data_IF_316864650765
#
_entry.id   IF_316864650765
#
_cell.length_a   1.000
_cell.length_b   1.000
_cell.length_c   1.000
_cell.angle_alpha   90.00
_cell.angle_beta   90.00
_cell.angle_gamma   90.00
#
_symmetry.space_group_name_H-M   'P 1'
#
loop_
_entity.id
_entity.type
_entity.pdbx_description
1 polymer ?
#
# COMPACT_ATOMS: atom_id res chain seq x y z
N UNK A 1 6.95 -28.63 4.79
CA UNK A 1 6.29 -27.21 4.31
C UNK A 1 4.81 -26.84 4.76
N UNK A 2 3.59 -27.76 5.20
CA UNK A 2 2.58 -27.52 5.90
C UNK A 2 2.77 -26.47 7.27
N UNK A 3 4.02 -27.03 7.93
CA UNK A 3 4.02 -26.33 9.25
C UNK A 3 4.34 -24.80 8.72
N UNK A 4 5.64 -24.61 8.21
CA UNK A 4 5.84 -23.48 7.66
C UNK A 4 4.99 -21.93 6.84
N UNK A 5 3.76 -22.88 6.37
CA UNK A 5 2.80 -21.79 5.67
C UNK A 5 1.79 -21.51 6.67
N UNK A 6 1.18 -22.37 7.80
CA UNK A 6 0.68 -22.19 8.65
C UNK A 6 1.30 -21.16 9.95
N UNK A 7 2.71 -21.49 10.39
CA UNK A 7 3.11 -20.49 10.80
C UNK A 7 3.11 -18.93 9.98
N UNK A 8 3.30 -18.63 8.80
CA UNK A 8 3.38 -17.79 8.03
C UNK A 8 1.86 -17.18 8.25
N UNK A 9 1.15 -17.70 7.62
CA UNK A 9 -0.78 -16.94 7.79
C UNK A 9 -1.02 -16.84 9.10
N UNK A 10 -0.34 -17.09 10.33
CA UNK A 10 -0.33 -16.82 11.43
C UNK A 10 0.45 -15.56 12.16
N UNK A 11 1.57 -15.36 11.36
CA UNK A 11 2.21 -14.12 11.52
C UNK A 11 1.68 -12.93 10.69
N UNK A 12 1.22 -13.36 9.85
CA UNK A 12 0.83 -12.63 8.24
C UNK A 12 0.59 -10.82 8.91
N UNK A 13 -0.37 -10.89 10.07
CA UNK A 13 -0.99 -9.54 10.45
C UNK A 13 0.28 -8.72 10.81
N UNK A 14 1.12 -9.24 11.30
CA UNK A 14 2.59 -8.63 11.93
C UNK A 14 3.00 -8.67 10.73
N UNK A 15 3.46 -9.27 9.76
CA UNK A 15 4.36 -8.85 8.54
C UNK A 15 3.87 -7.77 7.80
N UNK A 16 2.91 -8.03 7.44
CA UNK A 16 1.96 -7.13 6.72
C UNK A 16 2.03 -5.24 7.85
N UNK A 17 1.75 -5.78 9.09
CA UNK A 17 2.23 -4.01 10.08
C UNK A 17 3.26 -3.74 9.65
N UNK A 18 4.71 -4.49 9.58
CA UNK A 18 5.84 -4.31 9.86
C UNK A 18 6.30 -3.55 7.95
N UNK A 19 5.70 -4.26 7.17
CA UNK A 19 5.92 -4.15 5.45
C UNK A 19 4.99 -2.65 5.04
N UNK A 20 3.94 -2.13 5.56
CA UNK A 20 3.00 -0.93 5.38
C UNK A 20 3.70 0.11 6.39
N UNK A 21 4.53 -0.05 7.29
CA UNK A 21 5.06 0.91 8.32
C UNK A 21 6.70 1.26 7.48
N UNK A 22 7.33 0.18 7.31
CA UNK A 22 8.40 0.23 6.74
C UNK A 22 8.11 1.68 4.89
N UNK A 23 7.49 0.62 4.37
CA UNK A 23 7.04 1.60 3.19
C UNK A 23 6.74 2.83 3.66
N UNK A 24 5.72 3.51 4.68
CA UNK A 24 5.34 4.43 5.19
C UNK A 24 6.75 5.19 5.35
N UNK A 25 7.70 4.58 5.96
CA UNK A 25 9.10 5.33 6.35
C UNK A 25 9.92 5.52 5.34
N UNK A 26 9.74 4.47 4.30
CA UNK A 26 10.63 4.91 3.05
C UNK A 26 10.21 6.19 2.53
N UNK A 27 8.59 6.34 2.55
CA UNK A 27 7.87 7.47 2.01
C UNK A 27 8.27 9.15 2.07
N UNK A 28 8.22 8.72 3.54
CA UNK A 28 8.71 9.50 4.72
C UNK A 28 10.24 10.36 4.63
N UNK A 29 11.07 9.25 4.30
CA UNK A 29 12.17 9.20 4.10
C UNK A 29 13.20 9.93 2.93
N UNK A 30 12.21 9.41 1.90
CA UNK A 30 11.82 10.26 0.36
C UNK A 30 11.84 11.50 0.17
N UNK A 31 10.77 12.22 0.97
CA UNK A 31 9.97 13.79 1.39
C UNK A 31 10.79 14.10 2.22
N UNK A 32 11.53 14.14 3.13
CA UNK A 32 12.28 15.18 4.24
C UNK A 32 14.02 14.11 3.55
N UNK A 33 14.63 13.77 3.28
CA UNK A 33 15.97 13.66 2.94
C UNK A 33 16.08 13.50 1.69
N UNK A 34 15.26 13.24 0.71
CA UNK A 34 15.47 13.01 -0.68
C UNK A 34 14.57 14.30 -1.30
N UNK A 35 13.81 15.03 -0.29
CA UNK A 35 13.93 16.20 -1.32
C UNK A 35 12.29 16.12 -2.11
N UNK A 36 12.31 15.14 -1.98
CA UNK A 36 10.81 14.49 -3.37
C UNK A 36 9.66 14.63 -2.96
N UNK A 37 9.27 15.73 -2.99
CA UNK A 37 7.77 16.08 -2.40
C UNK A 37 6.24 15.17 -3.43
N UNK A 38 5.91 14.74 -2.34
CA UNK A 38 4.64 13.68 -3.13
C UNK A 38 3.99 14.66 -3.91
N UNK A 39 3.72 14.00 -5.18
CA UNK A 39 2.00 14.34 -5.71
C UNK A 39 0.78 13.64 -5.32
N UNK A 40 -0.42 14.06 -5.54
CA UNK A 40 -1.42 13.63 -5.41
C UNK A 40 -1.58 11.97 -5.52
N UNK A 41 -1.69 11.50 -6.53
CA UNK A 41 -1.76 9.80 -6.16
C UNK A 41 -0.50 9.55 -5.34
N UNK A 42 0.89 9.97 -5.10
CA UNK A 42 1.76 9.57 -3.98
C UNK A 42 0.99 9.82 -2.90
N UNK A 43 0.29 10.69 -2.78
CA UNK A 43 -0.72 10.85 -1.40
C UNK A 43 -1.97 9.31 -1.11
N UNK A 44 -2.18 9.61 -1.81
CA UNK A 44 -3.26 8.29 -2.16
C UNK A 44 -3.03 6.54 -2.03
N UNK A 45 -1.45 6.82 -2.75
CA UNK A 45 -0.96 5.40 -2.63
C UNK A 45 -0.25 5.35 -1.09
N UNK A 46 -0.12 6.34 -0.32
CA UNK A 46 0.08 6.16 1.13
C UNK A 46 -1.45 6.39 1.73
N UNK A 47 -2.08 6.36 1.80
CA UNK A 47 -3.60 5.84 2.41
C UNK A 47 -3.70 4.89 2.41
N UNK A 48 -3.14 3.92 1.39
CA UNK A 48 -3.60 2.39 1.20
C UNK A 48 -2.51 1.82 2.51
N UNK A 49 -1.31 2.53 2.95
CA UNK A 49 -0.67 2.06 3.68
C UNK A 49 -0.96 2.66 4.93
N UNK A 50 -1.05 3.42 5.12
CA UNK A 50 -1.85 3.95 6.47
C UNK A 50 -3.25 3.31 7.05
N UNK A 51 -4.38 2.33 6.05
CA UNK A 51 -5.66 1.86 6.12
C UNK A 51 -5.13 0.11 6.32
N UNK A 52 -3.74 -0.02 5.58
CA UNK A 52 -3.18 -1.56 5.98
C UNK A 52 -2.76 -1.44 7.28
N UNK A 53 -2.19 -0.48 7.86
CA UNK A 53 -1.48 -0.48 9.52
C UNK A 53 -2.64 -0.37 10.31
N UNK A 54 -3.87 0.50 10.08
CA UNK A 54 -5.26 0.40 10.77
C UNK A 54 -5.24 -1.30 10.81
N UNK A 55 -5.52 -2.13 9.68
CA UNK A 55 -6.62 -3.44 9.99
C UNK A 55 -5.14 -4.05 10.11
N UNK A 56 -4.21 -3.95 10.01
CA UNK A 56 -2.90 -5.03 10.49
C UNK A 56 -2.49 -5.03 11.85
N UNK A 57 -3.08 -3.74 12.36
CA UNK A 57 -2.53 -3.72 14.03
C UNK A 57 -4.02 -4.20 14.68
N UNK A 58 -5.04 -4.18 14.46
CA UNK A 58 -6.19 -4.25 15.06
C UNK A 58 -6.36 -5.95 15.32
N UNK A 59 -6.17 -6.33 13.64
CA UNK A 59 -6.02 -7.94 13.43
C UNK A 59 -4.75 -8.30 14.54
N UNK A 60 -3.37 -8.16 14.73
CA UNK A 60 -3.05 -8.39 15.40
C UNK A 60 -3.04 -8.41 17.09
N UNK A 61 -3.75 -6.82 17.42
CA UNK A 61 -4.00 -6.75 18.73
C UNK A 61 -5.06 -8.08 19.20
N UNK A 62 -5.70 -8.48 18.22
CA UNK A 62 -7.04 -9.30 18.65
C UNK A 62 -6.56 -10.87 18.97
N UNK A 63 -5.35 -11.07 17.65
CA UNK A 63 -4.58 -12.25 18.31
C UNK A 63 -4.08 -12.53 19.10
N UNK A 64 -3.52 -10.96 19.71
CA UNK A 64 -3.01 -11.62 21.24
C UNK A 64 -3.91 -11.21 22.37
N UNK A 65 -4.74 -10.82 22.51
CA UNK A 65 -5.87 -10.74 23.30
C UNK A 65 -6.72 -12.09 23.73
N UNK A 66 -6.79 -12.57 22.22
CA UNK A 66 -7.68 -13.91 22.18
C UNK A 66 -7.28 -15.55 22.15
N UNK A 67 -5.81 -15.07 22.34
CA UNK A 67 -4.90 -16.27 22.15
C UNK A 67 -5.47 -17.37 21.13
N UNK A 68 -6.19 -16.65 20.04
CA UNK A 68 -6.31 -17.24 19.10
C UNK A 68 -5.25 -17.72 18.09
N UNK A 69 -4.83 -18.59 17.14
CA UNK A 69 -3.86 -19.31 17.13
C UNK A 69 -3.37 -18.56 15.48
N UNK A 70 -4.02 -17.34 15.26
CA UNK A 70 -3.86 -16.77 14.40
C UNK A 70 -5.03 -15.68 13.73
N UNK A 71 -4.99 -14.35 13.34
CA UNK A 71 -6.04 -13.84 13.05
C UNK A 71 -6.86 -14.43 12.50
N UNK A 72 -8.53 -14.07 12.64
CA UNK A 72 -9.41 -13.86 11.47
C UNK A 72 -9.24 -14.02 10.21
N UNK A 73 -9.41 -15.02 9.31
CA UNK A 73 -9.53 -14.90 7.84
C UNK A 73 -9.86 -13.79 7.48
N UNK A 74 -10.76 -13.63 7.93
CA UNK A 74 -11.60 -11.86 7.30
C UNK A 74 -10.45 -10.65 7.51
N UNK A 75 -9.49 -10.57 8.21
CA UNK A 75 -9.02 -9.70 8.24
C UNK A 75 -7.88 -10.35 7.05
N UNK A 76 -7.23 -11.43 6.50
CA UNK A 76 -6.14 -11.53 5.86
C UNK A 76 -6.89 -11.07 4.08
N UNK A 77 -8.26 -11.47 4.02
CA UNK A 77 -8.92 -10.80 2.75
C UNK A 77 -9.14 -9.41 2.77
N UNK A 78 -9.51 -8.77 3.49
CA UNK A 78 -9.49 -7.64 3.72
C UNK A 78 -8.14 -6.80 3.67
N UNK A 79 -6.62 -7.35 4.40
CA UNK A 79 -5.69 -7.34 3.68
C UNK A 79 -5.23 -6.99 1.73
N UNK A 80 -5.72 -8.29 1.92
CA UNK A 80 -5.43 -8.68 0.32
C UNK A 80 -6.42 -7.58 -0.79
N UNK A 81 -7.37 -7.19 -0.23
CA UNK A 81 -8.24 -5.97 -0.96
C UNK A 81 -7.65 -4.66 -1.29
N UNK A 82 -6.71 -4.44 0.15
CA UNK A 82 -6.07 -3.12 0.78
C UNK A 82 -5.40 -3.21 -0.53
N UNK A 83 -4.14 -4.27 -0.63
CA UNK A 83 -2.96 -3.89 -1.07
C UNK A 83 -3.32 -4.08 -2.51
N UNK A 84 -4.59 -4.94 -3.03
CA UNK A 84 -4.56 -4.94 -4.26
C UNK A 84 -4.63 -3.65 -5.48
N UNK A 85 -6.17 -2.87 -4.16
CA UNK A 85 -6.20 -1.76 -4.25
C UNK A 85 -4.86 -0.51 -4.58
N UNK A 86 -4.28 -0.85 -3.50
CA UNK A 86 -3.01 -0.18 -3.80
C UNK A 86 -2.02 -0.35 -5.03
N UNK A 87 -2.08 -2.07 -5.47
CA UNK A 87 -1.20 -2.71 -6.82
C UNK A 87 -2.30 -1.39 -8.25
N UNK A 88 -2.94 -1.68 -7.61
CA UNK A 88 -4.32 -0.97 -9.03
C UNK A 88 -3.69 0.04 -9.09
N UNK A 89 -3.96 1.55 -8.07
CA UNK A 89 -3.62 2.55 -8.03
C UNK A 89 -2.11 2.88 -8.49
N UNK A 90 -1.02 1.98 -8.21
CA UNK A 90 0.12 1.86 -8.66
C UNK A 90 0.47 2.14 -9.47
N UNK A 91 0.16 0.71 -10.27
CA UNK A 91 0.01 0.63 -11.76
C UNK A 91 -0.49 1.65 -12.60
N UNK A 92 -1.81 2.12 -12.03
CA UNK A 92 -2.48 3.35 -12.88
C UNK A 92 -1.30 4.66 -12.81
N UNK A 93 -0.75 5.28 -12.01
CA UNK A 93 0.08 6.47 -11.11
C UNK A 93 1.19 6.14 -12.25
N UNK A 94 2.00 4.60 -12.54
CA UNK A 94 3.10 4.05 -13.26
C UNK A 94 2.90 4.36 -14.73
N UNK A 95 1.87 4.31 -14.87
CA UNK A 95 1.72 4.11 -16.64
C UNK A 95 1.13 5.44 -17.11
N UNK A 96 0.88 6.02 -16.74
CA UNK A 96 0.84 7.56 -16.53
C UNK A 96 1.75 8.18 -16.33
N UNK A 97 3.05 7.94 -16.39
CA UNK A 97 4.25 8.46 -15.89
C UNK A 97 5.19 7.72 -17.26
N UNK A 98 4.94 6.54 -17.15
CA UNK A 98 5.64 6.03 -18.64
C UNK A 98 3.85 6.30 -19.94
N UNK A 99 3.32 7.14 -19.61
CA UNK A 99 2.71 7.55 -20.83
C UNK A 99 1.83 6.76 -21.80
N UNK A 100 1.42 5.45 -21.12
CA UNK A 100 0.26 4.61 -21.63
C UNK A 100 -0.76 5.39 -21.68
N UNK A 101 -1.39 6.05 -20.22
CA UNK A 101 -2.35 6.64 -21.06
C UNK A 101 -2.12 8.25 -20.38
N UNK A 102 -3.49 9.05 -20.37
CA UNK A 102 -3.34 10.21 -19.60
C UNK A 102 -3.89 10.07 -18.11
N UNK A 103 -3.46 11.03 -17.73
CA UNK A 103 -4.08 11.34 -16.14
C UNK A 103 -5.09 12.55 -16.42
N UNK A 104 -6.04 12.19 -15.37
CA UNK A 104 -6.63 13.11 -15.14
C UNK A 104 -6.36 14.58 -15.36
N UNK A 105 -6.96 15.95 -15.65
CA UNK A 105 -6.55 17.44 -15.44
C UNK A 105 -5.55 17.76 -14.10
N UNK A 106 -6.52 17.07 -13.17
CA UNK A 106 -6.17 17.19 -11.41
C UNK A 106 -4.91 16.47 -11.02
N UNK A 107 -4.56 15.61 -12.03
CA UNK A 107 -3.04 14.91 -11.62
C UNK A 107 -2.39 16.07 -12.43
N UNK A 108 -2.17 16.33 -13.60
CA UNK A 108 -1.26 16.83 -14.85
C UNK A 108 -1.09 17.91 -14.31
N UNK A 109 -1.62 18.97 -13.16
CA UNK A 109 -1.61 20.14 -12.95
C UNK A 109 -2.32 21.05 -13.93
N UNK A 110 -2.82 20.92 -14.78
CA UNK A 110 -4.27 21.69 -15.52
C UNK A 110 -5.39 21.86 -14.91
N UNK A 111 -4.82 22.72 -13.88
CA UNK A 111 -6.28 24.11 -12.93
C UNK A 111 -6.37 25.10 -14.34
N UNK A 112 -6.63 25.29 -15.55
CA UNK A 112 -7.09 26.91 -15.27
C UNK A 112 -7.67 27.30 -14.91
N UNK A 113 -7.43 28.68 -13.71
CA UNK A 113 -7.72 28.97 -12.58
C UNK A 113 -7.22 28.77 -11.15
N UNK A 114 -6.01 29.98 -11.12
CA UNK A 114 -5.66 30.04 -9.85
C UNK A 114 -5.36 31.55 -9.47
N UNK A 115 -5.97 32.54 -9.13
CA UNK A 115 -6.17 33.75 -9.01
C UNK A 115 -7.12 33.85 -7.55
N UNK A 116 -6.64 36.22 -6.94
CA UNK A 116 -6.07 36.80 -7.39
C UNK A 116 -4.63 36.88 -6.85
N UNK A 117 -3.68 36.66 -7.42
CA UNK A 117 -2.30 36.85 -7.51
C UNK A 117 -1.63 35.40 -7.21
N UNK A 118 -2.15 33.72 -7.20
CA UNK A 118 -1.76 32.81 -7.29
C UNK A 118 -0.47 33.05 -5.87
N UNK A 119 -0.53 33.45 -5.24
CA UNK A 119 -1.63 34.67 -3.92
C UNK A 119 -0.92 36.22 -3.71
N UNK A 120 0.54 36.05 -4.47
CA UNK A 120 1.11 37.34 -4.56
C UNK A 120 2.68 36.46 -4.90
N UNK A 121 3.08 35.92 -5.72
CA UNK A 121 3.67 34.93 -5.16
C UNK A 121 3.40 33.91 -4.07
N UNK A 122 4.14 32.61 -3.62
CA UNK A 122 4.74 32.63 -2.86
C UNK A 122 5.54 33.77 -1.67
N UNK A 123 4.86 34.84 -1.95
CA UNK A 123 5.20 36.37 -1.61
C UNK A 123 6.59 36.87 -1.17
N UNK A 124 7.19 36.41 -1.42
CA UNK A 124 8.54 36.76 -0.96
C UNK A 124 9.80 35.74 -1.27
N UNK A 125 9.46 35.01 -2.81
CA UNK A 125 10.74 34.88 -3.55
C UNK A 125 10.75 33.55 -3.89
N UNK A 126 9.72 32.73 -4.03
CA UNK A 126 10.14 31.49 -5.10
C UNK A 126 8.66 30.75 -6.48
N UNK A 127 9.13 29.98 -7.00
CA UNK A 127 7.92 29.49 -7.80
C UNK A 127 7.66 28.01 -7.46
N UNK A 128 6.46 28.03 -6.67
CA UNK A 128 6.04 26.58 -5.87
C UNK A 128 5.35 25.82 -7.23
N UNK A 129 5.96 25.13 -7.85
CA UNK A 129 5.56 24.19 -8.72
C UNK A 129 5.02 23.12 -8.12
N UNK A 130 3.64 23.06 -7.64
CA UNK A 130 3.25 21.57 -7.19
C UNK A 130 3.65 20.02 -8.31
N UNK A 131 3.79 19.73 -7.36
CA UNK A 131 4.27 18.25 -7.67
C UNK A 131 3.63 17.35 -8.79
N UNK A 132 3.65 16.97 -10.26
CA UNK A 132 2.53 16.49 -11.19
C UNK A 132 3.19 14.83 -11.15
N UNK A 133 1.62 14.38 -11.13
CA UNK A 133 1.78 12.96 -10.94
C UNK A 133 2.11 12.30 -12.18
N UNK A 134 2.62 12.44 -13.24
CA UNK A 134 2.90 12.13 -14.81
C UNK A 134 4.39 12.56 -14.88
N UNK A 135 4.85 12.79 -13.75
CA UNK A 135 6.36 13.42 -13.95
C UNK A 135 7.03 12.12 -12.96
N UNK A 136 7.65 11.70 -13.34
CA UNK A 136 8.57 10.98 -12.84
C UNK A 136 9.79 11.47 -11.88
N UNK A 137 9.67 11.80 -10.39
CA UNK A 137 10.25 12.04 -9.53
C UNK A 137 11.38 11.07 -9.48
N UNK A 138 12.01 10.34 -9.78
CA UNK A 138 12.88 9.42 -9.20
C UNK A 138 12.64 7.81 -9.99
N UNK A 139 13.88 7.34 -10.17
CA UNK A 139 13.87 6.20 -10.51
C UNK A 139 15.29 5.09 -10.21
N UNK A 140 14.74 3.31 -10.12
CA UNK A 140 15.53 3.45 -9.25
C UNK A 140 15.80 1.51 -10.69
N UNK A 141 16.50 1.19 -11.47
CA UNK A 141 16.87 -0.25 -11.89
C UNK A 141 15.42 0.06 -12.64
N UNK A 142 15.37 0.97 -13.45
CA UNK A 142 14.65 1.35 -14.91
C UNK A 142 13.18 1.96 -14.12
N UNK A 143 12.49 1.69 -13.06
CA UNK A 143 11.47 1.71 -12.62
C UNK A 143 10.82 3.03 -11.72
N UNK A 144 10.33 3.14 -11.96
CA UNK A 144 9.71 4.77 -10.91
C UNK A 144 9.18 4.09 -9.89
N UNK A 145 8.81 5.16 -8.52
CA UNK A 145 8.28 4.91 -7.12
C UNK A 145 7.49 4.57 -7.52
N UNK A 146 6.59 4.99 -8.28
CA UNK A 146 5.14 4.06 -8.41
C UNK A 146 5.36 2.44 -9.01
N UNK A 147 6.02 2.62 -9.92
CA UNK A 147 6.65 1.50 -10.58
C UNK A 147 6.98 0.24 -9.28
N UNK A 148 8.40 0.85 -8.39
CA UNK A 148 8.06 0.16 -7.51
C UNK A 148 7.02 -0.92 -6.35
N UNK A 149 6.54 0.68 -6.28
CA UNK A 149 5.28 0.12 -5.50
C UNK A 149 4.04 -0.80 -5.68
N UNK A 150 4.01 -1.05 -6.91
CA UNK A 150 3.47 -1.26 -8.01
C UNK A 150 3.74 -2.88 -7.35
N UNK A 151 4.73 -3.04 -7.93
CA UNK A 151 5.49 -4.86 -7.54
C UNK A 151 5.49 -5.22 -6.13
N UNK A 152 5.78 -4.15 -4.60
CA UNK A 152 5.38 -4.43 -3.66
C UNK A 152 4.16 -4.75 -3.38
N UNK A 153 3.06 -3.49 -3.86
CA UNK A 153 1.69 -3.92 -3.10
C UNK A 153 1.11 -5.08 -3.89
N UNK A 154 2.00 -5.69 -4.78
CA UNK A 154 1.15 -6.88 -5.83
C UNK A 154 1.41 -8.04 -4.94
N UNK A 155 2.85 -8.08 -4.71
CA UNK A 155 3.26 -8.97 -3.41
C UNK A 155 3.00 -9.44 -2.48
N UNK A 156 2.68 -8.42 -1.59
CA UNK A 156 1.76 -8.04 -0.48
C UNK A 156 0.25 -8.77 -0.35
N UNK A 157 -0.69 -8.06 -1.87
CA UNK A 157 -1.93 -8.81 -2.11
C UNK A 157 -1.51 -10.34 -2.01
N UNK A 158 -0.72 -10.72 -3.34
CA UNK A 158 -1.09 -12.08 -3.21
C UNK A 158 -0.53 -12.89 -1.54
N UNK A 159 0.12 -12.27 -1.30
CA UNK A 159 0.64 -12.81 -0.19
C UNK A 159 -0.14 -12.98 1.00
N UNK A 160 -1.20 -12.06 1.19
CA UNK A 160 -2.11 -11.77 1.95
C UNK A 160 -3.39 -12.87 1.53
N UNK A 161 -3.46 -12.83 -0.03
CA UNK A 161 -4.48 -14.10 -0.38
C UNK A 161 -4.51 -15.25 0.16
N UNK A 162 -3.13 -15.79 0.06
CA UNK A 162 -2.71 -16.92 0.15
C UNK A 162 -2.79 -17.20 1.79
N UNK A 163 -2.55 -16.15 2.64
CA UNK A 163 -2.62 -16.08 4.04
C UNK A 163 -4.43 -16.53 4.34
N UNK A 164 -5.04 -15.66 3.65
CA UNK A 164 -6.58 -15.84 3.78
C UNK A 164 -6.70 -17.45 3.76
N UNK A 165 -6.59 -17.67 2.26
CA UNK A 165 -7.11 -19.15 1.62
C UNK A 165 -6.28 -20.44 2.32
N UNK A 166 -5.51 -20.17 3.38
CA UNK A 166 -4.56 -21.52 3.59
C UNK A 166 -4.89 -21.86 4.93
N UNK A 167 -5.37 -20.55 5.73
CA UNK A 167 -5.99 -20.65 6.63
C UNK A 167 -7.95 -21.38 6.96
N UNK A 168 -8.48 -20.64 5.52
CA UNK A 168 -9.67 -21.66 5.43
C UNK A 168 -9.67 -23.62 5.34
N UNK A 169 -8.10 -23.76 4.50
CA UNK A 169 -8.08 -25.46 4.76
C UNK A 169 -7.80 -25.98 5.80
N UNK A 170 -6.81 -25.44 6.95
CA UNK A 170 -6.95 -26.02 8.28
C UNK A 170 -7.50 -26.06 9.06
N UNK A 171 -8.39 -24.92 9.46
CA UNK A 171 -9.59 -25.08 10.09
C UNK A 171 -10.64 -26.41 9.65
N UNK A 172 -11.30 -26.48 7.99
CA UNK A 172 -11.79 -27.45 7.19
C UNK A 172 -11.30 -28.98 7.31
N UNK A 173 -9.84 -29.18 7.82
CA UNK A 173 -9.47 -30.02 7.80
C UNK A 173 -9.46 -30.79 9.76
N UNK A 174 -8.95 -29.54 10.35
CA UNK A 174 -9.09 -29.82 11.70
C UNK A 174 -10.26 -30.39 12.17
N UNK A 175 -11.50 -29.74 11.86
CA UNK A 175 -12.88 -29.44 12.30
C UNK A 175 -13.45 -31.08 11.72
N UNK A 176 -12.83 -31.71 10.57
CA UNK A 176 -12.96 -32.79 9.82
C UNK A 176 -12.40 -34.01 11.00
N UNK A 177 -10.85 -33.88 11.37
CA UNK A 177 -10.64 -34.62 11.72
C UNK A 177 -11.36 -35.07 13.93
N UNK A 178 -11.56 -33.92 13.84
CA UNK A 178 -12.77 -33.74 15.22
C UNK A 178 -14.02 -34.44 15.08
N UNK A 179 -14.76 -34.45 14.15
CA UNK A 179 -15.96 -35.05 14.00
C UNK A 179 -15.49 -36.66 13.62
N UNK A 180 -14.72 -37.38 13.45
CA UNK A 180 -14.16 -38.77 12.68
C UNK A 180 -13.15 -39.29 13.95
N UNK A 181 -13.08 -38.34 15.45
CA UNK A 181 -12.58 -39.18 16.83
C UNK A 181 -13.63 -38.96 17.64
#
# INVERSE_FOLDING_TARGET
MMKAVLFFSRWWSVIALISALCLLGAAHAFQTFGNLNPCHLCLKQRDIYWIAVGVSLAATVWAVFTGAKGPPRVFSFVLFAIFATGCAIAIFHMGGEEKWWALPATCTGVSDEVSIDSIAAMLSGGKFKAPQCDIVAWRFLGLSMAGWNAIISGALAILSLIASLRLQLYYRLSQRQASEA
#
